data_IF_718038195815
#
_entry.id   IF_718038195815
#
_cell.length_a   1.000
_cell.length_b   1.000
_cell.length_c   1.000
_cell.angle_alpha   90.00
_cell.angle_beta   90.00
_cell.angle_gamma   90.00
#
_symmetry.space_group_name_H-M   'P 1'
#
loop_
_entity.id
_entity.type
_entity.pdbx_description
1 polymer ?
#
# COMPACT_ATOMS: atom_id res chain seq x y z
N UNK A 1 -7.89 -28.10 -71.73
CA UNK A 1 -8.80 -29.20 -70.95
C UNK A 1 -9.65 -27.72 -69.79
N UNK A 2 -10.73 -27.46 -69.82
CA UNK A 2 -11.70 -27.69 -69.63
C UNK A 2 -12.43 -28.48 -68.15
N UNK A 3 -13.31 -27.44 -67.45
CA UNK A 3 -13.79 -27.75 -66.01
C UNK A 3 -13.20 -27.26 -64.97
N UNK A 4 -13.41 -26.04 -64.08
CA UNK A 4 -14.69 -25.93 -63.63
C UNK A 4 -15.77 -27.01 -62.68
N UNK A 5 -15.37 -26.46 -61.35
CA UNK A 5 -16.63 -26.48 -60.80
C UNK A 5 -16.67 -25.98 -59.50
N UNK A 6 -17.66 -24.58 -59.27
CA UNK A 6 -17.83 -23.92 -58.08
C UNK A 6 -19.19 -24.53 -57.78
N UNK A 7 -19.22 -24.65 -56.05
CA UNK A 7 -20.48 -25.54 -55.86
C UNK A 7 -20.56 -24.55 -54.55
N UNK A 8 -21.82 -23.50 -54.46
CA UNK A 8 -22.58 -22.74 -53.69
C UNK A 8 -23.25 -23.65 -53.15
N UNK A 9 -23.64 -24.17 -51.53
CA UNK A 9 -25.38 -23.87 -51.16
C UNK A 9 -25.13 -23.24 -50.04
N UNK A 10 -25.95 -22.26 -50.58
CA UNK A 10 -27.01 -21.51 -49.68
C UNK A 10 -28.70 -21.61 -49.34
N UNK A 11 -28.91 -22.38 -47.78
CA UNK A 11 -30.04 -22.40 -47.52
C UNK A 11 -30.20 -22.06 -45.71
N UNK A 12 -30.42 -21.55 -45.17
CA UNK A 12 -31.70 -20.45 -44.95
C UNK A 12 -32.51 -21.43 -43.80
N UNK A 13 -32.61 -20.47 -42.70
CA UNK A 13 -32.99 -20.20 -41.52
C UNK A 13 -32.95 -21.63 -40.24
N UNK A 14 -33.06 -20.89 -38.88
CA UNK A 14 -34.46 -20.79 -38.11
C UNK A 14 -33.36 -19.51 -36.84
N UNK A 15 -34.63 -18.25 -37.22
CA UNK A 15 -34.60 -17.71 -35.94
C UNK A 15 -34.61 -18.16 -34.67
N UNK A 16 -34.07 -18.43 -33.70
CA UNK A 16 -34.86 -17.96 -32.04
C UNK A 16 -34.00 -16.95 -31.35
N UNK A 17 -34.66 -15.97 -30.64
CA UNK A 17 -34.03 -14.95 -30.24
C UNK A 17 -34.05 -15.38 -28.84
N UNK A 18 -33.30 -15.42 -27.90
CA UNK A 18 -33.07 -15.02 -26.60
C UNK A 18 -31.75 -14.09 -26.02
N UNK A 19 -32.27 -13.17 -25.78
CA UNK A 19 -31.77 -12.33 -24.76
C UNK A 19 -30.55 -12.92 -23.25
N UNK A 20 -29.66 -12.59 -22.96
CA UNK A 20 -29.07 -12.32 -21.88
C UNK A 20 -27.48 -13.29 -22.05
N UNK A 21 -26.56 -12.13 -22.82
CA UNK A 21 -25.51 -12.70 -22.57
C UNK A 21 -24.53 -11.80 -21.55
N UNK A 22 -23.98 -12.34 -20.59
CA UNK A 22 -23.37 -11.80 -18.92
C UNK A 22 -21.87 -12.70 -19.90
N UNK A 23 -21.34 -11.25 -19.75
CA UNK A 23 -19.98 -11.08 -20.21
C UNK A 23 -19.00 -12.26 -19.11
N UNK A 24 -18.44 -13.29 -19.53
CA UNK A 24 -17.84 -14.14 -18.98
C UNK A 24 -16.69 -13.01 -18.40
N UNK A 25 -16.06 -12.84 -17.26
CA UNK A 25 -14.71 -12.45 -17.36
C UNK A 25 -13.57 -13.91 -17.70
N UNK A 26 -12.67 -13.10 -18.55
CA UNK A 26 -11.92 -14.15 -19.00
C UNK A 26 -10.31 -14.74 -18.06
N UNK A 27 -11.01 -15.90 -17.36
CA UNK A 27 -10.32 -16.61 -16.26
C UNK A 27 -9.43 -17.54 -16.80
N UNK A 28 -8.37 -17.09 -17.95
CA UNK A 28 -7.05 -17.69 -18.06
C UNK A 28 -5.53 -17.34 -17.68
N UNK A 29 -5.18 -17.74 -16.52
CA UNK A 29 -3.82 -17.35 -16.04
C UNK A 29 -2.65 -17.96 -17.07
N UNK A 30 -1.48 -17.18 -17.03
CA UNK A 30 -0.51 -17.80 -18.28
C UNK A 30 -0.63 -19.57 -18.09
N UNK A 31 0.03 -19.92 -19.30
CA UNK A 31 0.14 -21.34 -19.07
C UNK A 31 0.85 -22.08 -17.89
N UNK A 32 0.51 -22.82 -17.12
CA UNK A 32 1.68 -23.54 -16.08
C UNK A 32 1.47 -22.90 -14.92
N UNK A 33 0.73 -21.76 -14.48
CA UNK A 33 -0.06 -20.55 -13.06
C UNK A 33 -1.24 -20.90 -12.39
N UNK A 34 -0.97 -21.61 -11.83
CA UNK A 34 -2.61 -22.06 -11.09
C UNK A 34 -3.04 -20.57 -9.99
N UNK A 35 -3.95 -19.75 -10.97
CA UNK A 35 -4.48 -19.07 -9.34
C UNK A 35 -4.77 -19.41 -8.02
N UNK A 36 -4.00 -18.46 -7.31
CA UNK A 36 -4.16 -18.39 -5.98
C UNK A 36 -5.51 -18.12 -5.41
N UNK A 37 -6.72 -18.70 -5.26
CA UNK A 37 -7.47 -18.48 -4.72
C UNK A 37 -8.15 -18.21 -3.05
N UNK A 38 -8.27 -17.11 -2.70
CA UNK A 38 -8.31 -16.36 -1.66
C UNK A 38 -8.78 -17.29 -0.09
N UNK A 39 -10.08 -17.72 -1.11
CA UNK A 39 -11.31 -19.19 0.32
C UNK A 39 -11.64 -17.50 0.90
N UNK A 40 -11.86 -16.28 1.02
CA UNK A 40 -12.62 -15.43 1.47
C UNK A 40 -14.01 -15.63 1.37
N UNK A 41 -15.11 -15.77 2.56
CA UNK A 41 -15.88 -15.12 2.77
C UNK A 41 -16.15 -13.91 2.68
N UNK A 42 -17.17 -13.27 1.65
CA UNK A 42 -17.31 -11.73 1.84
C UNK A 42 -17.83 -11.46 3.78
N UNK A 43 -16.88 -9.90 4.22
CA UNK A 43 -17.34 -9.47 5.32
C UNK A 43 -18.39 -8.79 5.49
N UNK A 44 -19.56 -9.16 6.77
CA UNK A 44 -20.55 -8.42 6.56
C UNK A 44 -19.94 -6.93 6.95
N UNK A 45 -21.43 -6.04 6.18
CA UNK A 45 -21.41 -4.59 5.69
C UNK A 45 -21.48 -3.54 7.39
N UNK A 46 -20.22 -2.90 7.07
CA UNK A 46 -20.20 -2.12 8.91
C UNK A 46 -21.53 -1.24 8.49
N UNK A 47 -22.10 -1.19 9.49
CA UNK A 47 -23.44 0.53 9.42
C UNK A 47 -22.36 1.34 9.95
N UNK A 48 -22.46 2.57 8.88
CA UNK A 48 -22.15 3.99 9.32
C UNK A 48 -22.40 4.38 10.13
N UNK A 49 -21.84 4.84 11.35
CA UNK A 49 -22.11 5.11 12.79
C UNK A 49 -22.12 6.88 12.40
N UNK A 50 -22.76 7.90 12.26
CA UNK A 50 -22.26 8.98 12.60
C UNK A 50 -21.49 9.77 13.06
N UNK A 51 -20.40 10.93 12.55
CA UNK A 51 -19.33 11.36 13.41
C UNK A 51 -19.79 12.56 14.31
N UNK A 52 -19.24 11.86 15.78
CA UNK A 52 -19.46 13.10 16.39
C UNK A 52 -18.02 13.05 16.59
N UNK A 53 -17.50 14.65 16.79
CA UNK A 53 -16.26 15.15 16.84
C UNK A 53 -15.70 15.04 18.19
N UNK A 54 -14.60 13.91 17.83
CA UNK A 54 -13.88 14.63 19.47
C UNK A 54 -13.57 15.40 20.16
N UNK A 55 -14.40 15.77 21.23
CA UNK A 55 -13.41 16.98 22.18
C UNK A 55 -12.63 16.67 23.12
N UNK A 56 -11.39 17.06 22.92
CA UNK A 56 -10.39 16.62 24.14
C UNK A 56 -10.79 17.26 25.71
N UNK A 57 -10.49 15.83 26.14
CA UNK A 57 -11.34 15.45 27.87
C UNK A 57 -9.55 16.10 28.66
N UNK A 58 -9.68 16.24 29.45
CA UNK A 58 -9.13 16.55 31.12
C UNK A 58 -8.04 15.47 31.13
N UNK A 59 -6.64 15.15 30.81
CA UNK A 59 -5.83 13.64 30.86
C UNK A 59 -5.23 13.52 29.59
N UNK A 60 -5.55 14.43 28.82
CA UNK A 60 -4.83 14.19 27.18
C UNK A 60 -3.48 14.69 27.14
N UNK A 61 -2.72 14.74 26.08
CA UNK A 61 -1.48 14.61 26.22
C UNK A 61 -0.93 15.96 25.21
N UNK A 62 -0.39 16.30 25.84
CA UNK A 62 0.13 18.32 25.11
C UNK A 62 1.42 18.45 24.71
N UNK A 63 2.06 16.89 24.32
CA UNK A 63 3.42 16.62 23.58
C UNK A 63 3.60 14.92 23.43
N UNK A 64 3.37 14.70 22.25
CA UNK A 64 3.75 13.41 21.28
C UNK A 64 4.03 13.34 20.21
N UNK A 65 4.80 12.30 19.56
CA UNK A 65 5.43 12.12 17.99
C UNK A 65 4.41 10.81 17.89
N UNK A 66 4.36 10.74 16.82
CA UNK A 66 3.62 9.24 15.73
C UNK A 66 5.11 8.99 15.47
N UNK A 67 4.83 7.36 14.61
CA UNK A 67 6.09 7.03 14.84
C UNK A 67 6.51 7.17 13.05
N UNK A 68 7.62 7.42 12.80
CA UNK A 68 8.20 7.63 11.10
C UNK A 68 7.65 6.89 9.99
N UNK A 69 7.12 5.53 10.34
CA UNK A 69 6.17 4.92 9.78
C UNK A 69 4.89 5.38 9.23
N UNK A 70 4.61 6.26 9.82
CA UNK A 70 2.95 7.05 9.25
C UNK A 70 3.30 8.04 8.70
N UNK A 71 2.94 8.54 7.43
CA UNK A 71 3.08 9.51 6.61
C UNK A 71 1.57 9.67 5.59
N UNK A 72 2.02 10.83 4.56
CA UNK A 72 0.85 10.84 3.65
C UNK A 72 1.15 9.30 3.09
N UNK A 73 0.38 9.32 1.94
CA UNK A 73 0.25 8.28 0.87
C UNK A 73 0.43 6.57 1.63
N UNK A 74 0.14 6.66 2.62
CA UNK A 74 0.56 5.09 3.02
C UNK A 74 -0.60 4.64 3.35
N UNK A 75 -0.47 3.20 3.53
CA UNK A 75 -2.01 2.01 3.58
C UNK A 75 -1.97 1.20 4.82
N UNK A 76 -2.88 1.77 5.39
CA UNK A 76 -3.07 0.55 6.73
C UNK A 76 -3.71 -0.99 6.27
N UNK A 77 -4.13 -1.94 7.05
CA UNK A 77 -4.66 -3.78 6.55
C UNK A 77 -5.68 -3.21 6.60
N UNK A 78 -6.44 -4.12 5.33
CA UNK A 78 -7.75 -4.54 5.51
C UNK A 78 -7.92 -5.69 6.57
N UNK A 79 -9.42 -5.44 6.51
CA UNK A 79 -9.81 -6.84 7.61
C UNK A 79 -8.84 -7.05 8.85
N UNK A 80 -8.34 -6.07 9.50
CA UNK A 80 -7.68 -6.08 10.37
C UNK A 80 -7.59 -5.16 11.45
N UNK A 81 -7.51 -5.05 12.67
CA UNK A 81 -7.76 -3.69 13.85
C UNK A 81 -6.30 -2.81 13.12
N UNK A 82 -6.39 -1.86 13.25
CA UNK A 82 -5.53 -0.81 12.94
C UNK A 82 -4.60 -0.44 13.89
N UNK A 83 -3.45 -0.65 14.15
CA UNK A 83 -2.53 0.19 15.57
C UNK A 83 -1.75 1.17 14.88
N UNK A 84 -1.88 2.13 15.78
CA UNK A 84 -1.08 3.73 15.88
C UNK A 84 -0.17 3.63 17.69
N UNK A 85 0.69 3.89 16.98
CA UNK A 85 2.03 4.01 17.97
C UNK A 85 2.59 5.24 17.48
N UNK A 86 3.39 5.76 18.74
CA UNK A 86 4.52 6.14 18.56
C UNK A 86 4.85 6.88 20.05
N UNK A 87 5.60 7.85 20.29
CA UNK A 87 5.83 8.21 21.61
C UNK A 87 5.46 9.96 22.32
N UNK A 88 6.33 9.87 23.37
CA UNK A 88 6.36 11.16 23.94
C UNK A 88 6.91 11.17 25.34
N UNK A 89 7.72 12.78 25.63
CA UNK A 89 8.47 12.45 26.86
C UNK A 89 7.44 12.18 28.22
N UNK A 90 8.32 11.44 29.32
CA UNK A 90 8.15 10.96 30.20
C UNK A 90 7.19 12.05 30.54
N UNK A 91 7.61 13.14 31.01
CA UNK A 91 6.51 14.19 31.46
C UNK A 91 4.69 14.11 31.53
N UNK A 92 4.42 13.04 30.08
CA UNK A 92 3.96 13.17 29.50
C UNK A 92 3.12 12.06 29.83
N UNK A 93 3.97 11.00 30.46
CA UNK A 93 3.31 9.45 31.24
C UNK A 93 1.59 9.97 31.75
N UNK A 94 0.78 9.04 31.73
CA UNK A 94 -0.25 9.02 32.56
C UNK A 94 -1.60 9.57 31.76
N UNK A 95 -1.12 10.57 30.87
CA UNK A 95 -1.74 11.46 29.28
C UNK A 95 -2.22 10.15 28.15
N UNK A 96 -3.56 10.79 27.42
CA UNK A 96 -3.86 10.21 26.46
C UNK A 96 -3.67 11.03 25.51
N UNK A 97 -3.25 9.60 24.31
CA UNK A 97 -3.31 10.04 22.75
C UNK A 97 -4.17 9.50 22.46
N UNK A 98 -5.30 10.25 21.64
CA UNK A 98 -6.38 9.78 20.40
C UNK A 98 -6.01 9.34 19.00
N UNK A 99 -6.77 8.61 18.23
CA UNK A 99 -6.60 8.45 16.91
C UNK A 99 -8.55 8.28 16.37
N UNK A 100 -8.07 8.66 15.41
CA UNK A 100 -9.67 8.46 14.13
C UNK A 100 -9.41 8.14 12.59
N UNK A 101 -9.84 7.16 12.50
CA UNK A 101 -9.99 7.24 10.50
C UNK A 101 -10.93 6.34 10.64
N UNK A 102 -11.89 6.98 9.55
CA UNK A 102 -12.86 6.37 8.69
C UNK A 102 -13.76 5.76 10.04
N UNK A 103 -14.59 6.52 10.92
CA UNK A 103 -14.93 6.49 12.04
C UNK A 103 -14.79 5.18 12.87
N UNK A 104 -13.34 4.93 12.97
CA UNK A 104 -12.92 4.20 13.56
C UNK A 104 -11.88 5.27 14.70
N UNK A 105 -12.20 4.67 16.28
CA UNK A 105 -11.63 5.32 16.80
C UNK A 105 -10.82 4.72 18.19
N UNK A 106 -9.60 5.65 18.53
CA UNK A 106 -8.85 4.31 19.93
C UNK A 106 -7.89 5.50 20.59
N UNK A 107 -7.65 5.35 21.89
CA UNK A 107 -7.28 5.99 22.29
C UNK A 107 -6.25 4.83 23.44
N UNK A 108 -5.05 5.76 24.02
CA UNK A 108 -4.15 5.08 24.92
C UNK A 108 -3.39 5.50 25.75
N UNK A 109 -3.33 5.49 26.92
CA UNK A 109 -2.53 6.04 27.81
C UNK A 109 -0.60 5.60 27.54
N UNK A 110 0.10 7.18 27.59
CA UNK A 110 1.73 7.19 27.84
C UNK A 110 1.64 6.23 29.03
N UNK A 111 2.89 5.31 28.54
CA UNK A 111 3.55 4.82 29.39
C UNK A 111 5.06 4.57 29.11
N UNK A 112 5.71 5.07 30.45
CA UNK A 112 7.15 4.99 30.14
C UNK A 112 7.58 5.34 28.93
N UNK A 113 7.04 6.66 28.33
CA UNK A 113 7.37 7.85 27.23
C UNK A 113 7.01 6.88 26.00
N UNK A 114 6.42 6.25 25.76
CA UNK A 114 5.81 5.13 24.79
C UNK A 114 4.03 5.32 24.85
N UNK A 115 3.68 5.35 23.65
CA UNK A 115 1.86 4.67 23.67
C UNK A 115 1.70 3.94 22.23
N UNK A 116 0.54 3.40 22.77
CA UNK A 116 0.15 1.90 21.46
C UNK A 116 -1.47 2.24 21.46
N UNK A 117 -2.28 2.80 20.27
CA UNK A 117 -3.64 2.43 20.61
C UNK A 117 -4.18 1.47 19.31
N UNK A 118 -5.33 1.13 19.83
CA UNK A 118 -5.77 0.22 18.57
C UNK A 118 -6.85 0.96 18.08
N UNK A 119 -7.50 1.47 16.65
CA UNK A 119 -8.94 1.50 16.27
C UNK A 119 -9.77 0.52 16.24
N UNK A 120 -10.49 0.63 17.10
CA UNK A 120 -11.77 -0.35 16.88
C UNK A 120 -12.45 -0.76 16.30
N UNK A 121 -12.25 -2.40 15.47
CA UNK A 121 -12.79 -2.22 14.04
C UNK A 121 -11.58 -3.07 13.11
N UNK A 122 -12.80 -2.94 12.18
CA UNK A 122 -12.03 -3.23 10.68
C UNK A 122 -12.34 -2.49 9.67
N UNK A 123 -11.99 -2.47 8.42
CA UNK A 123 -12.08 -2.03 7.39
C UNK A 123 -11.90 -2.64 6.21
N UNK A 124 -13.48 -2.70 5.41
CA UNK A 124 -12.45 -3.57 3.76
C UNK A 124 -11.96 -2.45 2.82
N UNK A 125 -11.42 -3.11 2.42
CA UNK A 125 -10.13 -2.47 1.40
C UNK A 125 -11.12 -1.11 0.79
N UNK A 126 -10.10 0.15 0.65
CA UNK A 126 -10.84 1.48 0.34
C UNK A 126 -11.07 1.32 -1.24
N UNK A 127 -10.67 0.58 -1.96
CA UNK A 127 -10.33 0.92 -4.04
C UNK A 127 -9.46 2.31 -3.54
N UNK A 128 -9.66 3.55 -4.44
CA UNK A 128 -9.07 4.49 -4.29
C UNK A 128 -9.20 5.51 -4.10
N UNK A 129 -10.62 6.02 -3.09
CA UNK A 129 -10.28 6.95 -2.30
C UNK A 129 -9.43 6.63 -1.01
N UNK A 130 -8.70 7.86 -0.71
CA UNK A 130 -7.87 7.81 0.05
C UNK A 130 -8.41 8.58 1.32
N UNK A 131 -8.49 8.80 2.57
CA UNK A 131 -9.02 9.29 3.64
C UNK A 131 -7.68 9.72 4.76
N UNK A 132 -8.56 10.73 5.57
CA UNK A 132 -7.31 10.96 6.56
C UNK A 132 -7.43 10.63 7.74
N UNK A 133 -6.24 9.87 8.37
CA UNK A 133 -6.24 9.36 9.26
C UNK A 133 -5.60 10.65 10.37
N UNK A 134 -6.28 11.13 11.78
CA UNK A 134 -5.78 11.95 12.42
C UNK A 134 -5.29 11.16 13.54
N UNK A 135 -4.20 11.88 14.59
CA UNK A 135 -3.72 11.75 15.59
C UNK A 135 -4.12 12.83 16.80
N UNK A 136 -4.45 12.75 18.05
CA UNK A 136 -4.75 13.81 18.25
C UNK A 136 -4.06 13.84 19.80
N UNK A 137 -4.16 15.06 20.83
CA UNK A 137 -3.74 15.38 21.63
C UNK A 137 -4.74 16.55 22.79
N UNK A 138 -4.57 16.69 23.51
CA UNK A 138 -4.78 17.75 24.43
C UNK A 138 -4.32 19.44 23.60
N UNK A 139 -5.03 20.54 23.92
CA UNK A 139 -4.90 21.61 23.81
C UNK A 139 -4.56 22.02 22.20
N UNK A 140 -5.13 21.21 21.24
CA UNK A 140 -4.80 21.50 20.07
C UNK A 140 -3.86 20.43 19.17
N UNK A 141 -3.16 19.59 19.97
CA UNK A 141 -2.42 19.02 19.58
C UNK A 141 -2.90 18.15 18.21
N UNK A 142 -2.46 17.93 16.96
CA UNK A 142 -2.91 17.10 16.27
C UNK A 142 -2.18 16.67 15.08
N UNK A 143 -1.85 15.52 14.50
CA UNK A 143 -0.90 14.90 13.28
C UNK A 143 -2.18 14.67 12.84
N UNK A 144 -1.54 15.14 11.03
CA UNK A 144 -2.74 14.40 9.86
C UNK A 144 -2.01 13.36 9.16
N UNK A 145 -2.53 12.59 8.68
CA UNK A 145 -1.98 11.88 7.24
C UNK A 145 -2.61 11.96 6.29
N UNK A 146 -3.13 12.28 5.07
CA UNK A 146 -3.52 12.54 3.71
C UNK A 146 -3.14 10.95 3.03
N UNK A 147 -4.38 11.03 2.48
CA UNK A 147 -3.81 10.03 1.16
C UNK A 147 -4.11 8.53 1.64
N UNK A 148 -4.43 8.14 3.01
CA UNK A 148 -4.51 6.64 3.80
C UNK A 148 -5.54 5.84 3.14
N UNK A 149 -4.95 4.93 2.46
CA UNK A 149 -6.15 3.77 2.04
C UNK A 149 -5.52 2.72 2.73
N UNK A 150 -6.98 1.85 2.71
CA UNK A 150 -7.18 0.45 2.87
C UNK A 150 -7.14 -0.44 2.25
N UNK A 151 -5.66 -1.28 2.84
CA UNK A 151 -5.61 -2.66 1.48
C UNK A 151 -4.53 -3.84 2.07
N UNK A 152 -3.75 -4.18 1.33
CA UNK A 152 -3.02 -5.36 1.98
C UNK A 152 -1.73 -4.77 1.65
N UNK A 153 -0.65 -4.57 2.93
CA UNK A 153 0.65 -4.38 3.13
C UNK A 153 0.72 -5.43 2.86
N UNK A 154 3.01 -5.74 2.30
CA UNK A 154 3.46 -6.41 1.70
C UNK A 154 5.06 -5.53 2.39
N UNK A 155 5.54 -7.09 3.20
CA UNK A 155 7.26 -7.08 3.47
C UNK A 155 7.88 -7.89 2.54
N UNK A 156 8.98 -7.10 1.22
CA UNK A 156 9.59 -7.67 0.49
C UNK A 156 10.78 -7.53 1.41
N UNK A 157 11.52 -8.83 1.48
CA UNK A 157 12.79 -8.84 2.42
C UNK A 157 13.42 -10.14 1.84
N UNK A 158 14.61 -9.97 1.97
CA UNK A 158 15.91 -11.21 1.28
C UNK A 158 17.40 -10.78 0.99
N UNK A 159 18.34 -10.84 0.45
CA UNK A 159 19.25 -10.56 0.16
C UNK A 159 19.38 -9.84 -1.14
N UNK A 160 20.66 -9.71 -1.71
CA UNK A 160 21.51 -8.74 -2.33
C UNK A 160 19.88 -8.74 -3.45
N UNK A 161 19.70 -9.69 -4.28
CA UNK A 161 18.71 -9.66 -5.22
C UNK A 161 17.22 -9.05 -5.25
N UNK A 162 16.73 -8.98 -3.93
CA UNK A 162 15.03 -8.46 -3.28
C UNK A 162 15.63 -6.76 -3.34
N UNK A 163 16.69 -7.07 -2.96
CA UNK A 163 17.43 -5.06 -2.86
C UNK A 163 17.86 -4.93 -4.81
N UNK A 164 17.64 -5.18 -5.32
CA UNK A 164 18.10 -5.14 -6.58
C UNK A 164 17.10 -3.98 -7.35
N UNK A 165 17.78 -2.10 -7.81
CA UNK A 165 17.06 -1.61 -8.30
C UNK A 165 17.11 -1.54 -9.96
N UNK A 166 16.30 -0.40 -10.43
CA UNK A 166 16.08 -0.54 -12.15
C UNK A 166 17.83 0.73 -12.29
N UNK A 167 18.50 0.55 -11.28
CA UNK A 167 19.32 1.10 -11.47
C UNK A 167 20.49 0.12 -11.24
N UNK A 168 21.47 -0.69 -12.10
CA UNK A 168 22.75 -1.47 -11.45
C UNK A 168 22.03 -3.50 -11.68
N UNK A 169 22.50 -3.86 -12.93
CA UNK A 169 22.85 -5.14 -12.99
C UNK A 169 24.38 -5.43 -13.04
N UNK A 170 24.20 -6.45 -12.01
CA UNK A 170 25.78 -6.79 -11.96
C UNK A 170 26.51 -7.42 -13.36
N UNK A 171 27.21 -6.58 -14.12
CA UNK A 171 27.84 -6.44 -15.25
C UNK A 171 27.03 -5.62 -16.24
N UNK A 172 26.89 -4.46 -16.19
CA UNK A 172 26.81 -3.26 -17.02
C UNK A 172 25.73 -3.30 -17.51
N UNK A 173 24.42 -3.56 -17.70
CA UNK A 173 23.37 -3.22 -18.57
C UNK A 173 22.39 -2.67 -17.59
N UNK A 174 22.46 -1.41 -17.38
CA UNK A 174 21.28 -0.41 -16.95
C UNK A 174 20.51 -0.01 -17.91
N UNK A 175 21.21 0.42 -19.07
CA UNK A 175 20.53 0.92 -20.17
C UNK A 175 19.82 -0.55 -20.73
N UNK A 176 19.94 -1.79 -20.70
CA UNK A 176 18.39 -2.78 -21.20
C UNK A 176 17.70 -2.50 -20.19
N UNK A 177 17.74 -2.45 -19.15
CA UNK A 177 16.04 -3.16 -17.86
C UNK A 177 15.57 -1.80 -18.16
N UNK A 178 15.77 -0.42 -18.31
CA UNK A 178 14.96 0.46 -18.01
C UNK A 178 14.26 0.45 -20.04
N UNK A 179 15.01 0.10 -20.76
CA UNK A 179 14.41 0.03 -22.29
C UNK A 179 13.52 -1.28 -22.40
N UNK A 180 13.99 -2.24 -21.45
CA UNK A 180 13.48 -3.57 -21.91
C UNK A 180 11.77 -3.24 -20.65
N UNK A 181 11.68 -2.32 -19.62
CA UNK A 181 10.20 -2.29 -18.92
C UNK A 181 9.82 -0.94 -19.48
N UNK A 182 10.16 0.03 -20.21
CA UNK A 182 9.74 1.19 -20.30
C UNK A 182 8.72 1.75 -20.63
N UNK A 183 7.59 0.63 -21.48
CA UNK A 183 6.35 1.07 -21.26
C UNK A 183 5.44 0.74 -19.73
N UNK A 184 5.51 -0.39 -19.49
CA UNK A 184 5.55 -0.79 -18.04
C UNK A 184 5.93 0.21 -16.78
N UNK A 185 6.58 0.85 -16.97
CA UNK A 185 7.06 1.77 -16.02
C UNK A 185 6.57 3.84 -16.45
N UNK A 186 6.06 3.45 -18.08
CA UNK A 186 5.61 4.40 -18.09
C UNK A 186 4.22 4.54 -17.74
N UNK A 187 3.76 3.64 -18.05
CA UNK A 187 2.27 3.72 -17.46
C UNK A 187 1.96 2.93 -15.98
N UNK A 188 3.03 3.38 -14.75
CA UNK A 188 2.99 3.84 -13.45
C UNK A 188 3.48 4.85 -12.92
N UNK A 189 1.61 5.15 -12.50
CA UNK A 189 1.26 6.52 -12.51
C UNK A 189 0.81 6.62 -11.03
N UNK A 190 0.29 7.92 -10.63
CA UNK A 190 -0.19 7.96 -8.86
C UNK A 190 -1.38 7.36 -8.81
N UNK A 191 -2.15 7.32 -9.77
CA UNK A 191 -3.54 6.71 -9.66
C UNK A 191 -3.98 5.42 -9.74
N UNK A 192 -2.37 4.48 -9.43
CA UNK A 192 -2.50 3.54 -9.21
C UNK A 192 -2.43 3.28 -7.45
N UNK A 193 -3.07 2.48 -7.26
CA UNK A 193 -3.11 2.26 -5.90
C UNK A 193 -2.33 1.50 -5.04
N UNK A 194 -0.99 1.52 -5.55
CA UNK A 194 0.33 1.07 -4.90
C UNK A 194 0.96 2.12 -4.07
N UNK A 195 1.43 1.41 -3.33
CA UNK A 195 1.79 2.48 -2.37
C UNK A 195 3.46 1.69 -2.11
N UNK A 196 4.46 2.59 -1.58
CA UNK A 196 5.91 1.80 -1.38
C UNK A 196 6.31 2.37 -0.59
N UNK A 197 7.59 2.25 0.62
CA UNK A 197 7.79 2.35 1.44
C UNK A 197 9.62 1.38 1.52
N UNK A 198 10.38 2.17 1.33
CA UNK A 198 11.88 1.43 1.28
C UNK A 198 12.70 2.53 2.14
N UNK A 199 12.78 1.68 3.35
CA UNK A 199 14.22 1.55 3.94
C UNK A 199 15.45 1.12 3.21
N UNK A 200 16.60 1.59 3.31
CA UNK A 200 17.55 0.73 2.86
C UNK A 200 19.13 0.53 3.40
N UNK A 201 20.27 -0.37 3.34
CA UNK A 201 21.06 -0.85 3.71
C UNK A 201 22.00 0.68 3.35
N UNK A 202 21.92 0.93 2.10
CA UNK A 202 22.83 2.04 2.23
C UNK A 202 23.24 3.11 3.54
N UNK A 203 21.91 3.06 4.44
CA UNK A 203 22.47 4.14 5.66
C UNK A 203 23.23 3.86 6.57
N UNK A 204 23.57 2.36 6.21
CA UNK A 204 24.93 2.03 7.16
C UNK A 204 25.94 2.39 6.62
N UNK A 205 25.93 2.43 5.33
CA UNK A 205 27.15 3.00 5.14
C UNK A 205 27.42 4.41 5.36
N UNK A 206 26.89 5.24 5.12
CA UNK A 206 26.49 6.56 5.74
C UNK A 206 26.57 6.89 7.19
N UNK A 207 28.45 7.13 7.84
CA UNK A 207 28.73 7.61 8.48
C UNK A 207 27.28 8.20 10.09
N UNK A 208 27.03 9.21 9.00
CA UNK A 208 25.63 9.73 9.64
C UNK A 208 24.62 8.94 10.39
N UNK A 209 24.63 7.75 10.12
CA UNK A 209 23.72 6.82 10.69
C UNK A 209 24.33 5.60 10.93
N UNK A 210 25.60 5.64 11.18
CA UNK A 210 26.73 4.58 11.63
C UNK A 210 25.69 4.25 13.39
N UNK A 211 26.11 5.62 14.08
CA UNK A 211 25.35 5.30 15.38
C UNK A 211 24.18 4.72 16.16
N UNK A 212 23.07 5.41 15.21
CA UNK A 212 21.84 4.86 15.09
C UNK A 212 21.90 3.73 15.06
N UNK A 213 22.39 3.06 13.96
CA UNK A 213 21.75 1.60 13.14
C UNK A 213 22.77 0.45 14.06
N UNK A 214 23.84 0.85 14.93
CA UNK A 214 24.35 -0.29 15.87
C UNK A 214 23.66 -0.93 16.95
N UNK A 215 22.18 -0.11 17.12
CA UNK A 215 21.31 -0.96 17.86
C UNK A 215 19.74 -1.24 17.35
N UNK A 216 19.27 -2.29 18.39
CA UNK A 216 17.50 -2.62 17.33
C UNK A 216 16.95 -1.38 17.29
N UNK A 217 16.71 -0.81 16.24
CA UNK A 217 15.62 0.30 16.05
C UNK A 217 14.27 -0.12 16.12
N UNK A 218 13.79 1.20 16.54
CA UNK A 218 12.40 1.38 17.83
C UNK A 218 11.65 2.04 16.01
N UNK A 219 12.11 2.54 15.28
CA UNK A 219 11.61 3.30 14.39
C UNK A 219 12.05 3.71 12.67
N UNK A 220 11.72 3.51 11.80
CA UNK A 220 12.66 3.84 10.63
C UNK A 220 12.79 5.41 10.51
N UNK A 221 14.03 5.51 10.18
CA UNK A 221 15.20 6.83 10.12
C UNK A 221 13.50 7.67 9.33
N UNK A 222 13.91 9.11 10.10
CA UNK A 222 12.84 10.32 9.53
C UNK A 222 12.57 11.15 8.25
N UNK A 223 13.58 10.35 7.63
CA UNK A 223 13.91 10.73 5.70
C UNK A 223 12.85 9.90 5.20
N UNK A 224 12.50 8.99 5.93
CA UNK A 224 11.79 7.99 5.07
C UNK A 224 10.15 7.99 5.18
N UNK A 225 9.55 7.92 4.24
CA UNK A 225 7.87 8.21 4.48
C UNK A 225 7.04 7.52 3.30
N UNK A 226 5.95 6.85 3.59
CA UNK A 226 5.28 6.11 1.80
C UNK A 226 5.04 7.09 0.78
N UNK A 227 4.94 6.83 -0.14
CA UNK A 227 5.20 7.32 -1.51
C UNK A 227 4.21 6.11 -2.72
N UNK A 228 3.11 7.26 -3.66
CA UNK A 228 2.70 6.93 -4.24
C UNK A 228 3.26 5.66 -5.62
N UNK A 229 3.42 4.39 -5.93
CA UNK A 229 4.42 4.14 -7.48
C UNK A 229 4.60 4.48 -8.16
N UNK A 230 4.52 5.70 -8.47
CA UNK A 230 4.55 6.28 -9.43
C UNK A 230 6.06 6.20 -10.18
N UNK A 231 6.48 6.18 -11.41
CA UNK A 231 7.58 6.06 -12.52
C UNK A 231 9.59 6.62 -11.69
N UNK A 232 9.10 8.20 -11.14
CA UNK A 232 9.55 8.67 -10.42
C UNK A 232 10.06 8.29 -9.21
N UNK A 233 9.29 7.59 -8.32
CA UNK A 233 9.48 6.80 -7.03
C UNK A 233 9.93 5.75 -7.15
N UNK A 234 8.83 5.07 -8.20
CA UNK A 234 9.70 3.30 -8.65
C UNK A 234 10.83 3.23 -8.80
N UNK A 235 11.22 4.17 -9.86
CA UNK A 235 12.87 3.93 -10.93
C UNK A 235 14.20 5.30 -9.93
N UNK A 236 13.39 6.31 -9.33
CA UNK A 236 14.38 6.98 -8.84
C UNK A 236 15.54 7.83 -9.47
N UNK A 237 16.59 8.58 -9.30
CA UNK A 237 17.38 8.81 -9.38
C UNK A 237 18.95 8.44 -9.41
N UNK A 238 19.12 7.01 -8.22
CA UNK A 238 19.71 6.94 -7.91
C UNK A 238 19.61 5.74 -7.15
N UNK A 239 20.45 4.25 -7.16
CA UNK A 239 19.66 3.03 -6.88
C UNK A 239 19.56 3.35 -5.02
N UNK A 240 20.04 4.38 -4.37
CA UNK A 240 19.30 4.88 -3.03
C UNK A 240 18.21 5.25 -2.90
N UNK A 241 17.90 5.67 -3.76
CA UNK A 241 16.27 6.79 -3.91
C UNK A 241 15.53 5.88 -5.00
N UNK A 242 15.56 5.01 -5.60
CA UNK A 242 15.15 3.92 -6.54
C UNK A 242 14.21 2.75 -5.02
N UNK A 243 12.89 1.89 -5.88
CA UNK A 243 12.29 1.00 -5.17
C UNK A 243 12.91 0.02 -5.45
N UNK A 244 12.98 -1.33 -4.75
CA UNK A 244 12.92 -2.80 -5.27
C UNK A 244 12.42 -2.83 -6.73
N UNK A 245 12.57 -3.55 -7.77
CA UNK A 245 12.58 -3.82 -8.76
C UNK A 245 11.28 -5.54 -8.33
N UNK A 246 11.55 -6.03 -7.94
CA UNK A 246 10.84 -7.44 -7.33
C UNK A 246 9.83 -6.33 -6.51
N UNK A 247 10.10 -6.10 -5.70
CA UNK A 247 8.84 -5.71 -4.82
C UNK A 247 7.90 -4.70 -5.69
N UNK A 248 8.12 -4.20 -6.31
CA UNK A 248 7.20 -3.26 -7.29
C UNK A 248 6.32 -4.10 -8.15
N UNK A 249 7.06 -4.86 -8.86
CA UNK A 249 6.48 -5.93 -9.86
C UNK A 249 5.83 -6.63 -9.35
N UNK A 250 6.17 -7.21 -8.21
CA UNK A 250 5.17 -8.14 -6.84
C UNK A 250 3.70 -7.08 -6.84
N UNK A 251 3.94 -6.12 -6.23
CA UNK A 251 2.52 -5.54 -6.20
C UNK A 251 1.77 -4.92 -7.25
N UNK A 252 2.42 -4.65 -8.44
CA UNK A 252 2.01 -4.54 -9.53
C UNK A 252 0.91 -5.99 -10.06
N UNK A 253 1.32 -6.81 -9.88
CA UNK A 253 0.66 -8.64 -10.35
C UNK A 253 -0.16 -8.43 -9.24
N UNK A 254 -0.20 -8.30 -7.89
CA UNK A 254 -0.66 -8.25 -7.13
C UNK A 254 -2.40 -6.93 -7.53
N UNK A 255 -1.59 -6.24 -8.04
CA UNK A 255 -3.09 -4.83 -7.88
C UNK A 255 -3.49 -5.07 -9.69
N UNK A 256 -2.68 -5.97 -10.58
CA UNK A 256 -3.65 -6.16 -12.24
C UNK A 256 -4.16 -7.54 -11.40
N UNK A 257 -4.12 -8.22 -10.53
CA UNK A 257 -5.49 -9.59 -10.38
C UNK A 257 -7.00 -8.68 -9.43
N UNK A 258 -6.06 -7.94 -8.88
CA UNK A 258 -7.27 -7.63 -8.15
C UNK A 258 -7.73 -5.88 -7.80
N UNK A 259 -7.79 -4.90 -8.35
CA UNK A 259 -7.70 -3.77 -9.02
C UNK A 259 -8.13 -2.86 -7.64
N UNK A 260 -9.48 -3.71 -6.90
CA UNK A 260 -10.35 -3.03 -5.71
C UNK A 260 -9.42 -2.72 -4.79
N UNK A 261 -8.29 -3.72 -4.27
CA UNK A 261 -7.31 -3.93 -2.57
C UNK A 261 -5.95 -2.79 -3.53
N UNK A 262 -5.86 -1.75 -2.61
CA UNK A 262 -4.74 -0.87 -2.76
C UNK A 262 -3.64 -2.36 -2.08
N UNK A 263 -2.41 -1.89 -2.75
CA UNK A 263 -0.93 -2.30 -2.28
C UNK A 263 0.29 -1.79 -1.64
#
# INVERSE_FOLDING_TARGET
MKKVLLLTVVASLCLSAACGGTQTPSETARPGYKLWTSGRTAAEPVEERKTESYTPQEGTAEEFTVANYFSDDMIVPKDKEIVVWGTAPESQNGKIVAAEFKGLKGSAEIENGAWKLVLQGTLPASGEQGHTLTVSGGNGVKEEFEDVLVGDIWIVSGQSNSDLTFFGTVAGTSTDILTLYEEELDAAVKEDNIRILRQTNFDLMNDRYQEPMNEPQTDILSSYRWHTAERRRVVGSSVSNSFSMLGYFFAKELYTLNPDVPV
#
